data_IF_678145675637
#
_entry.id   IF_678145675637
#
_cell.length_a   1.000
_cell.length_b   1.000
_cell.length_c   1.000
_cell.angle_alpha   90.00
_cell.angle_beta   90.00
_cell.angle_gamma   90.00
#
_symmetry.space_group_name_H-M   'P 1'
#
loop_
_entity.id
_entity.type
_entity.pdbx_description
1 polymer ?
#
# COMPACT_ATOMS: atom_id res chain seq x y z
N UNK A 1 -30.92 -43.52 22.37
CA UNK A 1 -31.84 -42.53 21.18
C UNK A 1 -30.87 -43.35 19.54
N UNK A 2 -32.02 -43.74 18.60
CA UNK A 2 -31.18 -43.61 17.51
C UNK A 2 -30.63 -42.63 16.89
N UNK A 3 -29.11 -42.67 15.92
CA UNK A 3 -28.29 -41.33 16.49
C UNK A 3 -28.38 -41.10 14.93
N UNK A 4 -29.05 -40.12 14.49
CA UNK A 4 -29.63 -39.13 13.36
C UNK A 4 -28.55 -39.20 12.34
N UNK A 5 -28.97 -39.27 11.21
CA UNK A 5 -27.28 -38.98 10.32
C UNK A 5 -27.96 -37.57 9.65
N UNK A 6 -26.96 -37.11 8.63
CA UNK A 6 -26.79 -35.46 8.60
C UNK A 6 -28.15 -35.29 7.41
N UNK A 7 -28.41 -36.27 6.46
CA UNK A 7 -29.88 -36.05 5.93
C UNK A 7 -31.19 -36.05 7.14
N UNK A 8 -31.44 -36.65 7.80
CA UNK A 8 -32.26 -36.61 8.95
C UNK A 8 -32.33 -35.21 9.69
N UNK A 9 -30.23 -34.65 10.29
CA UNK A 9 -30.51 -33.65 10.71
C UNK A 9 -30.64 -32.08 9.34
N UNK A 10 -31.05 -32.36 8.04
CA UNK A 10 -31.10 -31.55 7.52
C UNK A 10 -32.87 -31.44 7.08
N UNK A 11 -33.30 -32.80 7.29
CA UNK A 11 -35.01 -33.23 7.19
C UNK A 11 -35.14 -33.67 5.14
N UNK A 12 -34.39 -34.04 4.75
CA UNK A 12 -34.26 -34.16 3.72
C UNK A 12 -34.26 -35.29 3.11
N UNK A 13 -34.18 -36.21 1.55
CA UNK A 13 -33.88 -37.37 1.44
C UNK A 13 -32.80 -38.10 1.24
N UNK A 14 -32.46 -38.85 1.10
CA UNK A 14 -30.91 -39.66 1.11
C UNK A 14 -30.41 -39.19 -0.68
N UNK A 15 -31.79 -39.26 -1.55
CA UNK A 15 -31.41 -39.21 -2.70
C UNK A 15 -32.08 -36.95 -3.25
N UNK A 16 -31.53 -36.75 -1.94
CA UNK A 16 -32.40 -34.93 -2.28
C UNK A 16 -31.22 -34.51 -3.18
N UNK A 17 -31.49 -33.87 -3.81
CA UNK A 17 -30.43 -32.97 -4.93
C UNK A 17 -29.89 -31.77 -4.25
N UNK A 18 -28.64 -31.34 -4.68
CA UNK A 18 -27.86 -30.17 -3.95
C UNK A 18 -28.72 -28.91 -4.00
N UNK A 19 -29.75 -28.56 -4.56
CA UNK A 19 -30.75 -27.52 -4.66
C UNK A 19 -31.64 -27.75 -3.60
N UNK A 20 -32.07 -28.98 -2.89
CA UNK A 20 -32.97 -29.62 -2.36
C UNK A 20 -31.93 -29.33 -0.92
N UNK A 21 -30.96 -29.68 -0.56
CA UNK A 21 -30.08 -29.85 0.41
C UNK A 21 -29.19 -28.43 1.12
N UNK A 22 -29.70 -27.24 -0.30
CA UNK A 22 -29.04 -26.05 -0.03
C UNK A 22 -30.12 -25.38 0.47
N UNK A 23 -31.40 -25.78 -0.11
CA UNK A 23 -32.92 -24.80 0.49
C UNK A 23 -33.12 -25.17 1.83
N UNK A 24 -32.94 -26.70 2.19
CA UNK A 24 -33.12 -26.94 3.53
C UNK A 24 -32.18 -26.34 4.41
N UNK A 25 -31.13 -26.38 3.98
CA UNK A 25 -29.91 -25.72 4.89
C UNK A 25 -30.44 -23.84 5.04
N UNK A 26 -30.87 -23.39 4.39
CA UNK A 26 -31.08 -22.17 4.41
C UNK A 26 -32.12 -21.70 5.03
N UNK A 27 -33.10 -22.70 5.12
CA UNK A 27 -34.18 -22.67 5.89
C UNK A 27 -34.49 -22.93 7.59
N UNK A 28 -33.10 -24.08 7.62
CA UNK A 28 -32.80 -24.21 8.95
C UNK A 28 -31.76 -23.36 9.42
N UNK A 29 -30.52 -22.81 9.02
CA UNK A 29 -29.45 -21.77 9.11
C UNK A 29 -30.23 -20.61 9.86
N UNK A 30 -31.93 -20.39 8.37
CA UNK A 30 -32.28 -18.91 8.89
C UNK A 30 -33.03 -18.72 10.88
N UNK A 31 -33.18 -20.30 10.81
CA UNK A 31 -34.57 -20.37 12.30
C UNK A 31 -33.54 -20.28 13.39
N UNK A 32 -32.29 -21.21 12.73
CA UNK A 32 -31.32 -21.41 14.16
C UNK A 32 -30.08 -20.89 14.15
N UNK A 33 -29.99 -19.52 13.72
CA UNK A 33 -29.17 -18.23 13.81
C UNK A 33 -28.94 -17.81 15.17
N UNK A 34 -27.68 -17.85 15.27
CA UNK A 34 -27.80 -17.27 17.20
C UNK A 34 -28.24 -15.98 16.98
N UNK A 35 -27.70 -14.58 16.00
CA UNK A 35 -28.10 -13.92 15.81
C UNK A 35 -29.82 -13.47 16.07
N UNK A 36 -30.81 -14.30 16.03
CA UNK A 36 -32.15 -14.37 15.75
C UNK A 36 -32.35 -15.03 16.60
N UNK A 37 -31.96 -15.15 18.39
CA UNK A 37 -32.29 -15.87 18.94
C UNK A 37 -32.57 -17.67 18.95
N UNK A 38 -31.77 -18.20 18.13
CA UNK A 38 -31.81 -19.32 17.68
C UNK A 38 -30.74 -20.23 18.42
N UNK A 39 -31.03 -22.01 18.79
CA UNK A 39 -29.97 -22.77 19.54
C UNK A 39 -29.01 -22.95 18.51
N UNK A 40 -27.78 -22.35 19.36
CA UNK A 40 -25.99 -22.66 18.67
C UNK A 40 -26.36 -24.40 18.22
N UNK A 41 -26.28 -25.03 19.50
CA UNK A 41 -26.14 -26.82 18.91
C UNK A 41 -26.67 -27.00 17.97
N UNK A 42 -28.01 -26.70 17.33
CA UNK A 42 -28.98 -27.34 16.26
C UNK A 42 -28.12 -26.29 15.21
N UNK A 43 -27.61 -25.31 15.43
CA UNK A 43 -27.05 -24.56 14.25
C UNK A 43 -26.15 -25.34 14.19
N UNK A 44 -24.66 -25.35 14.55
CA UNK A 44 -23.75 -26.32 14.61
C UNK A 44 -24.06 -27.56 13.84
N UNK A 45 -24.82 -28.27 14.23
CA UNK A 45 -25.38 -29.48 13.40
C UNK A 45 -25.73 -29.50 12.28
N UNK A 46 -26.24 -28.88 12.02
CA UNK A 46 -27.25 -28.11 10.69
C UNK A 46 -26.21 -27.53 9.46
N UNK A 47 -24.90 -27.00 9.88
CA UNK A 47 -23.73 -26.46 9.05
C UNK A 47 -23.13 -27.62 9.42
N UNK A 48 -22.84 -28.85 10.06
CA UNK A 48 -22.33 -30.03 9.77
C UNK A 48 -22.62 -31.07 8.89
N UNK A 49 -23.92 -30.97 8.53
CA UNK A 49 -24.63 -31.77 7.98
C UNK A 49 -24.51 -31.27 6.55
N UNK A 50 -24.52 -29.57 6.13
CA UNK A 50 -24.20 -29.16 5.02
C UNK A 50 -23.12 -29.31 4.45
N UNK A 51 -21.96 -29.00 5.11
CA UNK A 51 -20.18 -28.82 4.72
C UNK A 51 -20.45 -30.40 4.35
N UNK A 52 -20.71 -31.51 4.64
CA UNK A 52 -20.53 -33.08 3.98
C UNK A 52 -21.24 -33.22 2.96
N UNK A 53 -22.58 -32.79 3.30
CA UNK A 53 -23.76 -33.12 2.64
C UNK A 53 -23.47 -32.43 0.92
N UNK A 54 -23.17 -31.09 1.24
CA UNK A 54 -22.80 -29.90 -0.31
C UNK A 54 -21.62 -30.74 -1.31
N UNK A 55 -20.53 -31.23 -0.75
CA UNK A 55 -18.92 -31.53 -1.55
C UNK A 55 -19.73 -32.78 -2.48
N UNK A 56 -19.56 -33.20 -3.40
CA UNK A 56 -19.68 -34.93 -3.80
C UNK A 56 -19.14 -35.50 -3.42
N UNK A 57 -17.89 -35.31 -3.48
CA UNK A 57 -16.74 -36.16 -2.70
C UNK A 57 -16.80 -36.73 -1.46
N UNK A 58 -17.38 -35.53 -0.49
CA UNK A 58 -17.47 -35.79 1.24
C UNK A 58 -18.94 -36.43 0.85
N UNK A 59 -20.28 -36.52 0.54
CA UNK A 59 -21.35 -36.67 0.03
C UNK A 59 -21.05 -38.69 -0.17
N UNK A 60 -20.64 -38.78 -1.05
CA UNK A 60 -20.34 -39.98 -1.21
C UNK A 60 -19.13 -41.08 -0.17
N UNK A 61 -17.95 -40.83 0.19
CA UNK A 61 -17.81 -41.28 1.15
C UNK A 61 -18.37 -41.49 2.34
N UNK A 62 -19.69 -40.38 2.76
CA UNK A 62 -20.58 -40.56 3.79
C UNK A 62 -21.78 -41.50 3.51
N UNK A 63 -22.15 -41.53 2.12
CA UNK A 63 -22.73 -42.45 2.12
C UNK A 63 -22.27 -43.59 1.74
N UNK A 64 -21.13 -44.23 1.72
CA UNK A 64 -20.42 -45.53 1.63
C UNK A 64 -20.28 -46.26 2.92
N UNK A 65 -19.97 -45.11 3.85
CA UNK A 65 -19.34 -45.11 5.26
C UNK A 65 -21.42 -45.70 5.56
N UNK A 66 -22.19 -44.99 5.47
CA UNK A 66 -23.24 -45.28 5.87
C UNK A 66 -24.31 -47.07 5.19
N UNK A 67 -23.74 -47.22 4.20
CA UNK A 67 -23.47 -48.26 3.16
C UNK A 67 -22.96 -49.66 4.03
N UNK A 68 -21.95 -48.94 4.32
CA UNK A 68 -21.44 -50.49 5.23
C UNK A 68 -21.06 -50.60 6.43
N UNK A 69 -22.50 -50.23 7.03
CA UNK A 69 -22.90 -50.55 8.37
C UNK A 69 -22.34 -49.37 9.50
N UNK A 70 -21.34 -48.70 9.20
CA UNK A 70 -20.64 -48.23 10.28
C UNK A 70 -21.35 -46.81 10.66
N UNK A 71 -21.80 -46.87 11.63
CA UNK A 71 -22.26 -46.01 12.32
C UNK A 71 -21.25 -45.68 13.30
N UNK A 72 -20.42 -44.48 13.63
CA UNK A 72 -19.87 -44.43 14.42
C UNK A 72 -19.89 -44.42 15.67
N UNK A 73 -20.03 -45.72 16.38
CA UNK A 73 -19.62 -45.91 17.89
C UNK A 73 -20.79 -47.06 18.05
N UNK A 74 -21.63 -48.13 17.26
CA UNK A 74 -22.13 -49.29 17.46
C UNK A 74 -21.30 -50.08 16.93
N UNK A 75 -20.70 -50.87 18.16
CA UNK A 75 -19.85 -52.27 18.44
C UNK A 75 -20.55 -53.72 17.68
N UNK A 76 -20.02 -53.77 16.55
CA UNK A 76 -19.61 -55.12 15.86
C UNK A 76 -19.13 -56.45 17.08
N UNK A 77 -20.15 -57.19 17.89
CA UNK A 77 -19.78 -58.25 18.70
C UNK A 77 -20.16 -59.60 17.50
N UNK A 78 -18.90 -60.49 17.66
CA UNK A 78 -18.84 -61.94 17.74
C UNK A 78 -18.53 -62.14 16.33
N UNK A 79 -18.22 -63.15 15.80
CA UNK A 79 -16.92 -63.97 16.03
C UNK A 79 -16.63 -64.32 14.93
N UNK A 80 -14.68 -64.53 15.15
CA UNK A 80 -13.69 -65.10 14.44
C UNK A 80 -12.47 -65.21 14.63
N UNK A 81 -11.42 -65.65 15.44
CA UNK A 81 -9.99 -65.57 15.32
C UNK A 81 -9.54 -64.72 15.24
N UNK A 82 -8.55 -64.30 16.44
CA UNK A 82 -7.12 -64.05 16.59
C UNK A 82 -6.14 -63.26 15.85
N UNK A 83 -6.01 -62.40 15.95
CA UNK A 83 -4.77 -61.73 15.40
C UNK A 83 -4.34 -60.70 15.81
N UNK A 84 -3.69 -60.08 16.89
CA UNK A 84 -3.27 -59.05 17.53
C UNK A 84 -2.67 -57.91 16.36
N UNK A 85 -3.31 -56.82 16.33
CA UNK A 85 -2.53 -55.44 16.35
C UNK A 85 -3.29 -54.40 16.89
N UNK A 86 -2.02 -53.81 18.49
CA UNK A 86 -2.64 -52.73 18.80
C UNK A 86 -1.93 -51.49 17.97
N UNK A 87 -2.55 -50.74 17.54
CA UNK A 87 -2.74 -49.31 17.56
C UNK A 87 -2.89 -48.20 18.34
N UNK A 88 -2.52 -47.97 19.17
CA UNK A 88 -2.35 -46.90 20.18
C UNK A 88 -2.49 -45.48 19.79
N UNK A 89 -3.14 -44.58 19.89
CA UNK A 89 -3.00 -43.44 19.38
C UNK A 89 -4.49 -42.31 19.91
N UNK A 90 -4.81 -42.56 20.56
CA UNK A 90 -6.30 -42.11 21.12
C UNK A 90 -6.22 -40.33 20.56
N UNK A 91 -7.01 -39.89 19.09
CA UNK A 91 -6.84 -38.34 19.09
C UNK A 91 -8.55 -37.92 19.32
N UNK A 92 -8.69 -37.41 20.45
CA UNK A 92 -9.83 -37.34 20.00
C UNK A 92 -10.38 -35.74 19.38
N UNK A 93 -11.47 -35.75 18.82
CA UNK A 93 -12.34 -34.83 17.61
C UNK A 93 -12.50 -33.11 18.59
N UNK A 94 -12.54 -33.37 20.31
CA UNK A 94 -12.42 -32.42 20.68
C UNK A 94 -10.99 -31.60 21.08
N UNK A 95 -9.72 -32.40 20.71
CA UNK A 95 -8.50 -31.77 20.50
C UNK A 95 -8.45 -31.34 19.00
N UNK A 96 -8.90 -31.88 18.05
CA UNK A 96 -8.61 -30.92 16.52
C UNK A 96 -9.94 -30.14 16.45
N UNK A 97 -10.73 -30.29 17.11
CA UNK A 97 -11.91 -28.98 17.36
C UNK A 97 -11.42 -28.06 18.03
N UNK A 98 -10.80 -28.52 19.26
CA UNK A 98 -9.84 -27.11 20.24
C UNK A 98 -9.14 -26.56 19.69
N UNK A 99 -7.77 -26.68 18.79
CA UNK A 99 -6.89 -25.96 18.14
C UNK A 99 -7.42 -25.45 16.97
N UNK A 100 -9.25 -25.97 16.63
CA UNK A 100 -9.12 -24.83 15.52
C UNK A 100 -9.81 -23.59 16.09
N UNK A 101 -10.02 -23.74 17.15
CA UNK A 101 -10.82 -22.37 18.56
C UNK A 101 -9.93 -21.28 18.95
N UNK A 102 -8.49 -22.43 18.98
CA UNK A 102 -7.36 -21.32 19.16
C UNK A 102 -7.15 -20.48 18.32
N UNK A 103 -7.12 -19.51 17.63
CA UNK A 103 -6.92 -18.51 16.53
C UNK A 103 -5.94 -18.00 15.87
N UNK A 104 -5.97 -19.44 15.13
CA UNK A 104 -5.12 -19.60 14.02
C UNK A 104 -5.72 -20.10 12.61
N UNK A 105 -5.83 -19.65 11.29
CA UNK A 105 -6.76 -19.78 10.22
C UNK A 105 -6.69 -21.55 9.93
N UNK A 106 -7.44 -22.68 10.26
CA UNK A 106 -7.30 -23.74 9.67
C UNK A 106 -7.42 -23.65 7.92
N UNK A 107 -6.84 -23.32 7.08
CA UNK A 107 -6.80 -23.10 5.52
C UNK A 107 -5.43 -23.17 5.42
N UNK A 108 -3.92 -23.93 6.01
CA UNK A 108 -2.56 -23.34 5.95
C UNK A 108 -1.72 -24.31 6.07
N UNK A 109 -1.76 -25.46 6.65
CA UNK A 109 -1.00 -26.69 6.75
C UNK A 109 -0.90 -28.23 7.13
N UNK A 110 -2.23 -28.75 6.47
CA UNK A 110 -2.59 -30.32 6.58
C UNK A 110 -2.80 -30.52 5.22
N UNK A 111 -2.01 -31.27 4.74
CA UNK A 111 -2.14 -32.21 3.48
C UNK A 111 -2.80 -33.26 3.41
N UNK A 112 -3.85 -33.54 3.23
CA UNK A 112 -4.44 -34.86 3.29
C UNK A 112 -4.10 -35.57 2.71
N UNK A 113 -2.56 -35.50 1.83
CA UNK A 113 -1.83 -36.31 0.46
C UNK A 113 -0.98 -37.23 1.28
N UNK A 114 -0.62 -36.59 2.25
CA UNK A 114 0.21 -37.01 3.36
C UNK A 114 0.10 -38.41 4.13
N UNK A 115 -1.43 -38.67 4.30
CA UNK A 115 -2.22 -39.81 5.00
C UNK A 115 -2.23 -41.05 4.03
N UNK A 116 -2.48 -40.88 2.66
CA UNK A 116 -2.60 -41.84 1.68
C UNK A 116 -1.53 -42.56 0.72
N UNK A 117 -0.35 -41.80 0.98
CA UNK A 117 1.00 -42.34 0.15
C UNK A 117 2.12 -42.54 1.28
N UNK A 118 1.71 -43.27 2.11
CA UNK A 118 2.51 -44.15 3.11
C UNK A 118 3.19 -44.98 2.66
N UNK A 119 4.53 -44.90 2.30
CA UNK A 119 5.67 -45.96 1.85
C UNK A 119 6.84 -44.90 1.32
N UNK A 120 7.15 -44.10 1.59
CA UNK A 120 8.63 -43.51 0.99
C UNK A 120 9.18 -42.47 1.79
N UNK A 121 10.67 -42.32 2.66
CA UNK A 121 10.98 -41.06 3.12
C UNK A 121 11.68 -40.37 1.91
N UNK A 122 10.67 -39.61 1.30
CA UNK A 122 11.04 -39.04 -0.33
C UNK A 122 11.74 -37.59 0.86
N UNK A 123 12.79 -37.23 0.48
CA UNK A 123 13.27 -35.78 0.46
C UNK A 123 11.99 -34.44 0.69
N UNK A 124 12.65 -33.83 1.52
CA UNK A 124 11.57 -32.69 0.85
C UNK A 124 11.67 -31.75 0.19
N UNK A 125 10.75 -32.08 -1.27
CA UNK A 125 11.23 -31.39 -2.59
C UNK A 125 11.15 -29.62 -2.02
N UNK A 126 12.32 -29.50 -2.37
CA UNK A 126 12.22 -27.70 -1.86
C UNK A 126 11.53 -27.14 -2.48
N UNK A 127 10.53 -26.17 -2.25
CA UNK A 127 9.47 -26.03 -3.01
C UNK A 127 10.12 -24.81 -3.94
N UNK A 128 9.40 -24.11 -5.21
CA UNK A 128 9.91 -23.15 -5.51
C UNK A 128 9.44 -21.95 -4.68
N UNK A 129 10.89 -20.98 -4.29
CA UNK A 129 10.76 -19.69 -3.48
C UNK A 129 11.22 -18.62 -4.43
N UNK A 130 10.06 -17.59 -4.09
CA UNK A 130 10.24 -16.46 -5.02
C UNK A 130 12.14 -15.94 -4.35
N UNK A 131 12.39 -15.21 -5.25
CA UNK A 131 13.76 -14.28 -5.18
C UNK A 131 13.33 -13.07 -4.41
N UNK A 132 14.22 -12.48 -3.07
CA UNK A 132 14.14 -11.39 -2.45
C UNK A 132 14.08 -10.25 -3.62
N UNK A 133 13.26 -9.28 -3.31
CA UNK A 133 13.72 -7.43 -3.96
C UNK A 133 14.55 -6.79 -3.80
N UNK A 134 15.43 -6.68 -4.64
CA UNK A 134 16.41 -4.80 -4.29
C UNK A 134 15.87 -3.76 -4.33
N UNK A 135 17.04 -3.03 -3.59
CA UNK A 135 16.54 -1.74 -4.01
C UNK A 135 17.88 -0.65 -4.10
N UNK A 136 17.44 0.18 -4.84
CA UNK A 136 18.77 1.04 -5.36
C UNK A 136 18.10 2.66 -5.16
N UNK A 137 18.71 3.29 -4.82
CA UNK A 137 18.58 4.86 -4.95
C UNK A 137 19.15 5.45 -6.28
N UNK A 138 18.51 5.94 -6.60
CA UNK A 138 18.50 7.34 -7.93
C UNK A 138 18.84 8.71 -7.44
N UNK A 139 19.48 9.17 -7.56
CA UNK A 139 20.30 10.52 -7.52
C UNK A 139 19.35 11.63 -8.23
N UNK A 140 18.56 12.63 -8.75
CA UNK A 140 17.95 13.56 -9.43
C UNK A 140 18.47 14.73 -8.99
N UNK A 141 18.61 15.87 -10.01
CA UNK A 141 18.28 17.42 -9.89
C UNK A 141 17.06 17.53 -9.87
N UNK A 142 16.86 18.76 -9.13
CA UNK A 142 15.09 19.29 -9.61
C UNK A 142 14.79 19.93 -10.53
N UNK A 143 15.71 20.38 -11.16
CA UNK A 143 15.14 20.43 -12.74
C UNK A 143 14.88 19.29 -13.35
N UNK A 144 15.93 17.88 -13.31
CA UNK A 144 15.53 17.07 -13.94
C UNK A 144 14.35 16.12 -13.40
N UNK A 145 13.84 16.34 -12.41
CA UNK A 145 12.70 15.45 -11.65
C UNK A 145 11.35 16.16 -12.07
N UNK A 146 11.88 18.00 -12.54
CA UNK A 146 10.68 18.58 -12.98
C UNK A 146 10.61 18.15 -14.51
N UNK A 147 11.52 18.28 -15.42
CA UNK A 147 11.41 17.94 -16.56
C UNK A 147 10.81 16.16 -17.12
N UNK A 148 11.58 15.41 -16.23
CA UNK A 148 11.69 14.16 -16.07
C UNK A 148 13.32 13.49 -16.98
N UNK A 149 13.46 12.33 -16.98
CA UNK A 149 14.89 11.78 -17.24
C UNK A 149 15.35 10.54 -17.09
N UNK A 150 16.06 9.82 -18.27
CA UNK A 150 16.25 8.45 -18.39
C UNK A 150 17.84 8.23 -17.44
N UNK A 151 18.06 7.69 -16.80
CA UNK A 151 19.27 7.33 -16.12
C UNK A 151 19.43 5.95 -16.39
N UNK A 152 20.97 5.62 -16.97
CA UNK A 152 21.24 4.20 -16.93
C UNK A 152 21.85 3.52 -15.57
N UNK A 153 21.35 2.56 -15.63
CA UNK A 153 22.02 2.03 -13.59
C UNK A 153 22.71 1.29 -13.65
N UNK A 154 23.59 0.66 -13.28
CA UNK A 154 24.37 -0.36 -13.02
C UNK A 154 23.86 -1.19 -11.51
N UNK A 155 23.85 -2.05 -11.71
CA UNK A 155 24.11 -2.66 -9.94
C UNK A 155 24.09 -4.64 -9.94
N UNK A 156 24.66 -5.09 -8.78
CA UNK A 156 25.17 -6.31 -8.77
C UNK A 156 24.21 -7.17 -8.24
N UNK A 157 23.72 -8.10 -8.54
CA UNK A 157 23.01 -8.99 -7.88
C UNK A 157 23.82 -9.72 -6.51
N UNK A 158 23.78 -9.77 -5.76
CA UNK A 158 24.42 -10.18 -4.38
C UNK A 158 24.55 -12.09 -4.53
N UNK A 159 23.36 -12.54 -4.87
CA UNK A 159 23.67 -14.25 -5.51
C UNK A 159 24.21 -14.31 -6.43
N UNK A 160 24.89 -13.68 -7.16
CA UNK A 160 25.39 -14.18 -8.51
C UNK A 160 26.63 -13.30 -8.82
N UNK A 161 26.85 -12.49 -8.41
CA UNK A 161 27.91 -11.31 -8.38
C UNK A 161 27.59 -10.96 -9.87
N UNK A 162 26.82 -11.34 -10.48
CA UNK A 162 26.18 -10.99 -12.12
C UNK A 162 25.95 -8.97 -11.84
N UNK A 163 26.94 -8.41 -12.69
CA UNK A 163 26.45 -6.64 -13.14
C UNK A 163 25.38 -6.89 -13.98
N UNK A 164 24.33 -6.11 -13.68
CA UNK A 164 22.86 -6.09 -14.82
C UNK A 164 22.98 -4.25 -14.79
N UNK A 165 22.53 -4.08 -16.35
CA UNK A 165 22.25 -2.33 -16.11
C UNK A 165 20.89 -2.41 -16.70
N UNK A 166 20.35 -1.48 -16.10
CA UNK A 166 18.72 -0.66 -16.12
C UNK A 166 18.48 0.65 -16.39
N UNK A 167 17.95 0.65 -17.48
CA UNK A 167 17.75 2.17 -18.01
C UNK A 167 16.24 2.80 -17.10
N UNK A 168 16.62 3.72 -15.94
CA UNK A 168 15.40 3.50 -14.87
C UNK A 168 15.12 5.02 -15.72
N UNK A 169 13.24 5.01 -15.76
CA UNK A 169 12.90 6.24 -16.19
C UNK A 169 12.30 7.09 -15.30
N UNK A 170 12.90 8.06 -14.86
CA UNK A 170 12.43 9.14 -13.89
C UNK A 170 11.05 9.63 -14.36
N UNK A 171 9.88 9.67 -14.03
CA UNK A 171 8.74 10.71 -14.60
C UNK A 171 8.90 12.01 -14.17
N UNK A 172 8.32 12.89 -15.26
CA UNK A 172 7.88 14.08 -14.74
C UNK A 172 7.65 14.40 -13.62
N UNK A 173 8.08 15.43 -12.60
CA UNK A 173 7.21 15.73 -11.56
C UNK A 173 7.63 14.72 -10.52
N UNK A 174 8.36 13.72 -10.51
CA UNK A 174 9.09 13.12 -9.58
C UNK A 174 9.60 13.41 -7.98
N UNK A 175 8.78 12.84 -7.13
CA UNK A 175 9.02 13.55 -6.16
C UNK A 175 10.70 12.99 -4.94
N UNK A 176 11.00 13.72 -4.46
CA UNK A 176 12.06 12.73 -3.13
C UNK A 176 11.18 11.90 -2.80
N UNK A 177 11.79 10.54 -2.12
CA UNK A 177 11.61 9.51 -1.75
C UNK A 177 10.53 8.70 -2.63
N UNK A 178 9.90 9.20 -3.91
CA UNK A 178 9.16 8.46 -5.07
C UNK A 178 9.92 6.87 -5.40
N UNK A 179 9.32 5.46 -5.29
CA UNK A 179 9.38 4.12 -5.80
C UNK A 179 8.80 3.70 -7.00
N UNK A 180 9.68 3.69 -7.92
CA UNK A 180 9.35 2.89 -8.98
C UNK A 180 10.26 1.08 -8.80
N UNK A 181 9.31 0.82 -9.36
CA UNK A 181 9.28 -0.90 -9.20
C UNK A 181 9.37 -1.80 -10.94
N UNK A 182 10.38 -2.45 -10.86
CA UNK A 182 10.87 -3.24 -11.39
C UNK A 182 10.93 -4.91 -11.85
N UNK A 183 9.65 -5.36 -12.23
CA UNK A 183 9.31 -6.80 -12.22
C UNK A 183 10.36 -7.99 -12.35
N UNK A 184 10.70 -8.31 -11.27
CA UNK A 184 11.51 -9.99 -12.10
C UNK A 184 13.42 -9.07 -12.57
N UNK A 185 13.51 -7.67 -11.64
CA UNK A 185 14.89 -7.59 -12.10
C UNK A 185 15.47 -7.56 -10.30
N UNK A 186 15.25 -8.10 -9.45
CA UNK A 186 15.53 -8.66 -7.82
C UNK A 186 16.21 -9.50 -8.12
N UNK A 187 16.55 -10.54 -6.63
CA UNK A 187 17.26 -11.45 -6.53
C UNK A 187 16.93 -12.67 -7.36
N UNK A 188 17.34 -13.98 -7.66
CA UNK A 188 17.17 -14.89 -8.36
C UNK A 188 16.47 -15.72 -7.16
N UNK A 189 15.40 -16.54 -7.90
CA UNK A 189 14.64 -17.37 -6.83
C UNK A 189 15.08 -18.90 -6.64
N UNK A 190 14.51 -19.37 -5.88
CA UNK A 190 15.22 -21.00 -5.53
C UNK A 190 14.84 -21.64 -6.13
N UNK A 191 14.62 -22.82 -6.23
CA UNK A 191 14.03 -24.24 -6.81
C UNK A 191 13.40 -23.86 -7.97
N UNK A 192 13.36 -22.96 -9.07
CA UNK A 192 12.76 -22.84 -10.19
C UNK A 192 12.06 -21.19 -9.80
N UNK A 193 11.90 -21.20 -8.43
CA UNK A 193 11.16 -19.82 -8.26
C UNK A 193 11.03 -18.12 -9.31
N UNK A 194 10.51 -17.83 -9.06
CA UNK A 194 10.13 -16.32 -9.58
C UNK A 194 11.38 -15.62 -9.63
N UNK A 195 11.86 -14.90 -9.92
CA UNK A 195 13.06 -13.39 -9.57
C UNK A 195 11.92 -12.65 -8.43
N UNK A 196 12.42 -11.75 -8.05
CA UNK A 196 12.03 -10.75 -6.92
C UNK A 196 12.62 -9.37 -7.90
N UNK A 197 11.45 -8.46 -7.19
CA UNK A 197 11.93 -6.89 -7.94
C UNK A 197 12.67 -5.82 -7.47
N UNK A 198 13.54 -5.49 -8.20
CA UNK A 198 13.86 -4.16 -8.00
C UNK A 198 13.04 -2.89 -7.70
N UNK A 199 13.04 -2.41 -6.49
CA UNK A 199 12.86 -0.89 -6.20
C UNK A 199 13.67 0.26 -6.49
N UNK A 200 13.58 1.20 -6.97
CA UNK A 200 14.49 2.31 -7.67
C UNK A 200 13.89 3.25 -6.91
N UNK A 201 14.28 3.98 -5.52
CA UNK A 201 13.86 4.87 -4.78
C UNK A 201 14.59 5.82 -5.54
N UNK A 202 13.88 6.84 -5.91
CA UNK A 202 14.34 8.83 -6.42
C UNK A 202 14.50 9.81 -5.34
N UNK A 203 15.91 10.10 -5.05
CA UNK A 203 16.53 10.96 -4.16
C UNK A 203 16.77 12.18 -5.03
N UNK A 204 15.97 13.64 -4.38
CA UNK A 204 15.72 14.71 -5.42
C UNK A 204 16.44 16.04 -4.55
N UNK A 205 17.60 16.42 -5.32
CA UNK A 205 18.42 17.26 -4.41
C UNK A 205 17.50 18.25 -4.39
N UNK A 206 17.17 19.23 -2.84
CA UNK A 206 17.26 20.14 -2.89
C UNK A 206 17.45 21.39 -3.89
N UNK A 207 16.89 22.58 -4.10
CA UNK A 207 16.83 23.48 -5.21
C UNK A 207 17.24 25.00 -4.09
N UNK A 208 18.02 25.74 -4.48
CA UNK A 208 18.56 26.58 -3.61
C UNK A 208 17.65 27.96 -3.84
N UNK A 209 17.01 28.16 -5.06
CA UNK A 209 15.68 28.92 -5.41
C UNK A 209 14.66 28.75 -4.99
N UNK A 210 14.05 27.52 -5.20
CA UNK A 210 12.57 27.01 -5.24
C UNK A 210 12.20 25.60 -3.94
N UNK A 211 11.26 25.79 -3.65
CA UNK A 211 10.95 24.82 -2.80
C UNK A 211 9.72 24.46 -3.33
N UNK A 212 9.50 22.68 -3.24
CA UNK A 212 8.34 22.14 -3.95
C UNK A 212 7.35 21.77 -2.50
N UNK A 213 5.86 22.53 -2.94
CA UNK A 213 5.04 21.52 -2.20
C UNK A 213 3.99 21.10 -3.23
N UNK A 214 4.07 19.96 -3.20
CA UNK A 214 2.87 19.22 -4.09
C UNK A 214 3.17 19.47 -5.64
N UNK A 215 2.24 19.53 -6.06
CA UNK A 215 3.05 20.34 -7.50
C UNK A 215 2.84 22.16 -7.80
N UNK A 216 2.82 22.68 -6.59
CA UNK A 216 3.26 23.80 -6.59
C UNK A 216 4.54 24.30 -6.02
N UNK A 217 5.18 25.30 -6.88
CA UNK A 217 6.54 25.73 -6.29
C UNK A 217 6.47 26.97 -6.44
N UNK A 218 7.30 27.17 -4.83
CA UNK A 218 7.41 28.19 -3.65
C UNK A 218 8.82 29.05 -4.04
N UNK A 219 9.01 30.46 -4.61
CA UNK A 219 10.27 30.99 -4.47
C UNK A 219 10.49 32.53 -4.05
N UNK A 220 11.58 33.29 -3.47
CA UNK A 220 11.93 34.08 -2.95
C UNK A 220 12.35 34.52 -3.81
N UNK A 221 11.77 35.78 -4.38
CA UNK A 221 12.10 37.07 -5.03
C UNK A 221 12.91 38.34 -4.54
N UNK A 222 14.11 38.53 -4.26
CA UNK A 222 14.72 39.67 -4.09
C UNK A 222 14.22 40.64 -4.69
N UNK A 223 14.16 41.93 -3.81
CA UNK A 223 14.73 42.92 -4.67
C UNK A 223 14.42 44.29 -4.06
N UNK A 224 15.54 45.24 -4.68
CA UNK A 224 15.72 46.49 -3.84
C UNK A 224 14.43 47.00 -3.41
N UNK A 225 14.52 48.01 -2.06
CA UNK A 225 13.64 48.80 -1.75
C UNK A 225 12.94 50.01 -2.80
N UNK A 226 13.73 50.37 -3.92
CA UNK A 226 13.55 51.45 -4.82
C UNK A 226 12.20 50.52 -6.17
N UNK A 227 12.59 49.24 -6.32
CA UNK A 227 11.71 48.32 -7.40
C UNK A 227 10.48 48.42 -6.76
N UNK A 228 10.17 48.18 -5.41
CA UNK A 228 9.51 48.34 -4.34
C UNK A 228 8.23 49.21 -4.46
N UNK A 229 9.26 50.33 -4.64
CA UNK A 229 8.33 51.59 -4.67
C UNK A 229 8.19 51.95 -5.28
N UNK A 230 8.93 52.10 -6.58
CA UNK A 230 8.95 52.77 -8.17
C UNK A 230 8.18 51.55 -8.98
N UNK A 231 8.25 50.33 -8.70
CA UNK A 231 7.65 49.21 -9.32
C UNK A 231 8.52 48.61 -10.82
N UNK A 232 8.56 47.69 -11.27
CA UNK A 232 10.14 47.09 -11.47
C UNK A 232 9.55 46.21 -12.74
N UNK A 233 10.10 45.56 -13.72
CA UNK A 233 9.91 43.98 -14.62
C UNK A 233 11.41 43.73 -14.01
N UNK A 234 10.98 42.16 -14.02
CA UNK A 234 11.91 41.90 -13.22
C UNK A 234 11.76 40.17 -14.02
N UNK A 235 12.69 39.27 -14.54
CA UNK A 235 12.68 38.09 -15.52
C UNK A 235 12.69 37.49 -14.15
N UNK A 236 11.56 36.29 -13.88
CA UNK A 236 11.72 35.47 -12.91
C UNK A 236 12.12 33.75 -13.59
N UNK A 237 12.73 32.87 -13.32
CA UNK A 237 13.51 31.62 -13.75
C UNK A 237 12.37 30.74 -13.01
N UNK A 238 11.74 29.75 -14.27
CA UNK A 238 10.90 29.21 -13.66
C UNK A 238 11.81 27.37 -13.51
N UNK A 239 10.77 26.68 -12.89
CA UNK A 239 10.92 25.17 -12.45
C UNK A 239 11.51 24.13 -14.28
N UNK A 240 10.87 24.71 -14.88
CA UNK A 240 10.71 24.15 -16.59
C UNK A 240 12.08 24.63 -17.32
N UNK A 241 13.00 25.69 -16.81
CA UNK A 241 13.83 26.15 -17.59
C UNK A 241 13.86 27.48 -18.47
N UNK A 242 12.19 27.92 -18.80
CA UNK A 242 12.11 29.15 -19.28
C UNK A 242 12.32 30.11 -17.91
N UNK A 243 11.98 31.68 -18.40
CA UNK A 243 12.10 32.46 -17.91
C UNK A 243 10.36 33.45 -18.32
N UNK A 244 9.95 34.41 -16.76
CA UNK A 244 8.62 34.90 -17.37
C UNK A 244 8.86 36.27 -16.43
N UNK A 245 8.45 37.41 -17.52
CA UNK A 245 8.41 38.55 -16.58
C UNK A 245 7.18 39.14 -15.82
N UNK A 246 7.90 39.25 -14.94
CA UNK A 246 7.11 39.45 -13.55
C UNK A 246 7.11 41.22 -13.22
N UNK A 247 6.01 41.34 -13.79
CA UNK A 247 5.18 43.15 -13.74
C UNK A 247 5.64 43.15 -12.33
N UNK A 248 6.22 44.11 -10.88
CA UNK A 248 6.09 44.38 -9.68
C UNK A 248 5.42 45.89 -9.90
N UNK A 249 3.75 46.05 -9.58
CA UNK A 249 4.01 47.50 -9.06
C UNK A 249 4.48 48.17 -7.96
N UNK A 250 4.46 49.37 -8.62
CA UNK A 250 5.05 50.53 -7.77
C UNK A 250 3.70 50.25 -6.13
N UNK A 251 4.66 50.63 -5.01
CA UNK A 251 4.45 50.26 -3.61
C UNK A 251 3.96 48.87 -3.46
N UNK A 252 4.56 47.86 -4.08
CA UNK A 252 4.68 46.46 -3.54
C UNK A 252 5.39 46.37 -2.40
N UNK A 253 4.49 45.58 -1.00
CA UNK A 253 4.86 45.18 0.27
C UNK A 253 5.96 44.29 0.40
N UNK A 254 6.75 43.81 1.20
CA UNK A 254 7.23 42.50 1.78
C UNK A 254 6.01 41.76 1.88
N UNK A 255 6.80 40.45 1.56
CA UNK A 255 5.84 39.33 1.77
C UNK A 255 4.74 38.92 0.71
N UNK A 256 4.65 40.19 -0.37
CA UNK A 256 3.40 40.21 -1.35
C UNK A 256 4.00 38.91 -1.82
N UNK A 257 2.53 37.95 -2.48
CA UNK A 257 2.90 36.60 -3.13
C UNK A 257 2.28 37.15 -4.55
N UNK A 258 3.24 36.68 -5.82
CA UNK A 258 2.52 36.53 -6.92
C UNK A 258 2.66 35.27 -7.20
N UNK A 259 0.84 34.76 -8.10
CA UNK A 259 1.14 33.78 -8.36
C UNK A 259 0.86 33.58 -10.03
N UNK A 260 1.54 32.42 -10.50
CA UNK A 260 1.96 32.07 -11.98
C UNK A 260 1.10 30.80 -12.07
N UNK A 261 -0.20 30.59 -12.78
CA UNK A 261 -0.74 29.22 -13.04
C UNK A 261 0.42 28.89 -14.26
N UNK A 262 0.26 27.24 -14.03
CA UNK A 262 0.62 26.28 -15.01
C UNK A 262 2.09 26.27 -14.78
N UNK A 263 3.07 27.31 -13.93
CA UNK A 263 4.15 27.29 -14.12
C UNK A 263 4.67 26.60 -12.99
N UNK A 264 4.16 25.81 -12.06
CA UNK A 264 4.74 24.81 -11.48
C UNK A 264 5.38 23.52 -12.25
N UNK A 265 5.27 22.34 -10.69
CA UNK A 265 5.79 20.88 -11.53
C UNK A 265 4.84 20.15 -11.77
N UNK A 266 4.66 19.46 -12.76
CA UNK A 266 3.95 18.66 -13.03
C UNK A 266 3.33 17.57 -12.74
N UNK A 267 2.15 17.43 -12.25
CA UNK A 267 1.39 16.29 -11.56
C UNK A 267 1.56 14.38 -12.19
N UNK A 268 2.33 13.62 -11.05
CA UNK A 268 2.61 12.50 -11.60
C UNK A 268 1.48 11.83 -11.92
N UNK A 269 0.48 12.21 -11.32
CA UNK A 269 -0.76 11.63 -10.81
C UNK A 269 -1.37 11.81 -12.28
N UNK A 270 -1.33 12.98 -13.12
CA UNK A 270 -2.07 13.45 -14.04
C UNK A 270 -1.26 14.54 -14.60
N UNK A 271 -0.82 13.98 -15.98
CA UNK A 271 0.20 14.30 -16.54
C UNK A 271 -0.24 15.60 -17.43
N UNK A 272 -1.28 16.30 -17.48
CA UNK A 272 -1.92 17.04 -18.30
C UNK A 272 -2.14 18.10 -17.28
N UNK A 273 -1.95 18.06 -15.79
CA UNK A 273 -2.15 19.27 -14.53
C UNK A 273 -0.77 19.83 -14.31
N UNK A 274 -0.44 20.50 -14.30
CA UNK A 274 0.71 21.56 -13.27
C UNK A 274 0.28 22.53 -12.34
N UNK A 275 1.39 22.59 -11.01
CA UNK A 275 0.99 23.56 -10.53
C UNK A 275 1.18 25.03 -10.85
N UNK A 276 1.30 25.55 -9.55
CA UNK A 276 1.59 27.35 -9.74
C UNK A 276 2.94 27.32 -9.42
N UNK A 277 3.19 28.75 -10.25
CA UNK A 277 4.58 29.35 -9.39
C UNK A 277 4.14 30.73 -8.43
N UNK A 278 4.48 30.26 -7.41
CA UNK A 278 4.32 31.46 -5.96
C UNK A 278 5.83 32.10 -6.05
N UNK A 279 5.59 34.05 -6.48
CA UNK A 279 6.56 34.19 -6.44
C UNK A 279 6.70 35.21 -4.80
N UNK A 280 7.43 35.04 -3.91
CA UNK A 280 7.06 35.72 -2.94
C UNK A 280 8.08 36.80 -2.63
N UNK A 281 7.69 38.39 -2.70
CA UNK A 281 8.64 39.06 -2.88
C UNK A 281 9.27 39.34 -1.49
N UNK A 282 10.69 39.63 -1.86
CA UNK A 282 11.30 40.05 -0.16
C UNK A 282 12.10 41.21 -0.96
N UNK A 283 12.20 42.37 -0.22
CA UNK A 283 12.22 43.73 -0.06
C UNK A 283 14.02 43.49 0.92
N UNK A 284 14.73 44.27 0.07
CA UNK A 284 15.85 43.88 0.85
C UNK A 284 15.96 45.04 0.28
N UNK A 285 16.99 45.97 1.63
CA UNK A 285 17.02 47.18 2.04
C UNK A 285 18.90 47.42 2.28
N UNK A 286 19.40 48.57 1.46
CA UNK A 286 21.06 48.62 1.30
C UNK A 286 21.55 48.43 3.13
N UNK A 287 22.41 47.90 3.04
CA UNK A 287 23.24 47.80 4.54
C UNK A 287 24.07 49.25 5.16
N UNK A 288 25.15 49.49 3.92
CA UNK A 288 25.74 50.91 3.86
C UNK A 288 25.12 51.48 3.17
N UNK A 289 25.35 53.16 3.36
CA UNK A 289 25.52 54.15 1.95
C UNK A 289 26.24 54.99 2.01
N UNK A 290 26.17 55.67 1.13
CA UNK A 290 27.29 56.34 0.30
C UNK A 290 26.98 58.45 0.77
N UNK A 291 27.43 58.97 0.92
CA UNK A 291 27.15 60.37 1.14
C UNK A 291 26.08 60.61 0.42
N UNK A 292 25.87 60.60 -0.91
CA UNK A 292 24.87 61.09 -1.90
C UNK A 292 23.54 60.22 -1.54
N UNK A 293 23.66 58.20 -1.26
CA UNK A 293 22.84 58.32 -1.27
C UNK A 293 21.99 58.64 0.25
N UNK A 294 22.44 58.59 1.08
CA UNK A 294 22.25 59.41 2.32
C UNK A 294 21.43 60.65 2.07
N UNK A 295 21.79 61.02 1.56
CA UNK A 295 21.41 62.64 1.57
C UNK A 295 20.48 62.32 0.88
N UNK A 296 19.75 61.76 -0.80
CA UNK A 296 18.80 61.45 -0.72
C UNK A 296 17.27 60.42 -0.30
N UNK A 297 17.69 59.55 0.81
CA UNK A 297 16.72 58.98 1.32
C UNK A 297 16.71 60.26 2.24
N UNK A 298 17.00 61.01 3.01
CA UNK A 298 17.42 61.72 4.14
C UNK A 298 16.31 63.05 3.86
N UNK A 299 16.33 63.27 2.36
CA UNK A 299 15.30 64.15 2.26
C UNK A 299 14.11 63.45 1.50
N UNK A 300 14.02 62.42 1.48
CA UNK A 300 12.62 61.43 1.28
C UNK A 300 12.10 61.33 2.24
N UNK A 301 12.69 61.07 3.58
CA UNK A 301 12.64 60.99 4.69
C UNK A 301 11.43 62.14 5.46
N UNK A 302 12.16 63.44 5.24
CA UNK A 302 11.27 64.80 5.12
C UNK A 302 10.67 64.93 4.89
N UNK A 303 10.60 64.51 3.52
CA UNK A 303 8.72 64.55 2.77
C UNK A 303 7.70 63.40 2.93
N UNK A 304 7.90 62.47 3.63
CA UNK A 304 7.29 61.12 4.27
C UNK A 304 6.39 61.60 5.50
N UNK A 305 5.18 61.78 4.87
CA UNK A 305 4.07 61.99 6.18
C UNK A 305 3.25 60.98 6.50
N UNK A 306 3.69 60.14 6.90
CA UNK A 306 3.16 58.51 6.94
C UNK A 306 3.67 58.27 8.06
N UNK A 307 2.14 57.78 8.91
CA UNK A 307 2.54 57.02 10.26
C UNK A 307 2.60 55.51 9.79
N UNK A 308 3.61 54.81 10.26
CA UNK A 308 4.35 53.72 10.44
C UNK A 308 4.01 52.92 11.44
N UNK A 309 4.07 53.50 12.31
CA UNK A 309 4.04 52.90 14.02
C UNK A 309 2.74 53.16 14.69
N UNK A 310 1.39 53.99 14.11
CA UNK A 310 0.37 54.13 14.70
C UNK A 310 0.26 53.21 15.83
N UNK A 311 -0.02 52.10 15.49
CA UNK A 311 -0.60 50.88 16.12
C UNK A 311 0.64 50.48 17.62
N UNK A 312 1.80 50.91 17.51
CA UNK A 312 2.41 50.83 18.24
C UNK A 312 2.24 52.31 19.31
N UNK A 313 2.38 53.02 18.56
CA UNK A 313 2.71 54.40 19.12
C UNK A 313 1.63 54.72 20.20
N UNK A 314 0.34 54.28 19.76
CA UNK A 314 -0.94 54.41 20.75
C UNK A 314 -0.47 53.63 22.16
N UNK A 315 0.92 53.05 22.38
CA UNK A 315 0.89 52.39 24.25
C UNK A 315 1.66 52.67 24.18
N UNK A 316 2.09 53.69 24.15
CA UNK A 316 3.63 54.35 24.63
C UNK A 316 3.58 55.80 25.33
N UNK A 317 2.38 56.60 24.83
CA UNK A 317 1.90 57.79 25.43
C UNK A 317 1.23 57.52 26.90
#
# INVERSE_FOLDING_TARGET
MAEKNYYDVLGVSKNASDAEIKKAFRKLAAKYHPDRGGDEAKYKEVSEAYTTLSNPQKRKEYDQLLTFGGIPGAGFGGAGAAGSYSYGGGMNWEDILGSMRGGDGAFGGFDFSSIFNGQGAGRAQSRPSKGSDLTLDVSVTAEEAFVGTQRKVSYTIPSTGERQSLTVKVPAGAVDGGKLRYRGRGEFGANGGARGDLVVTTRVAEHPLWKRDGADVRMELSISIFEAALGAQVEVPTPAGETVRLKVPAGTQDGKTFRFRGMGAPDVKSKNNKGALYVTVRIKVPTSLSADERKALSNLRDADHREYRKDVERYVS
#
